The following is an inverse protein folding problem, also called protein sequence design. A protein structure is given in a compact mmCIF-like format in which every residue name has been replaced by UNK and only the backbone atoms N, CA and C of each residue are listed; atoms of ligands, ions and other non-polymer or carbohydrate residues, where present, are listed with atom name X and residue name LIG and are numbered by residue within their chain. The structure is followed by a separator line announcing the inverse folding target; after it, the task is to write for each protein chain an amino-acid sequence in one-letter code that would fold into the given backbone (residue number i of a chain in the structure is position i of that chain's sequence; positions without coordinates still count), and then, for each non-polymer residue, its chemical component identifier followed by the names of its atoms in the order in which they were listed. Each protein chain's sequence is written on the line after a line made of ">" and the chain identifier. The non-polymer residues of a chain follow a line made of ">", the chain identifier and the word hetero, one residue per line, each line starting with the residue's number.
data_IF_944717077067
#
_entry.id   IF_944717077067
#
_cell.length_a   1.000
_cell.length_b   1.000
_cell.length_c   1.000
_cell.angle_alpha   90.00
_cell.angle_beta   90.00
_cell.angle_gamma   90.00
#
_symmetry.space_group_name_H-M   'P 1'
#
loop_
_entity.id
_entity.type
_entity.pdbx_description
1 polymer ?
#
# COMPACT_ATOMS: atom_id res chain seq x y z
N UNK A 1 28.12 -19.35 24.64
CA UNK A 1 27.00 -18.85 24.55
C UNK A 1 26.78 -17.59 24.76
N UNK A 2 26.80 -16.43 24.19
CA UNK A 2 25.94 -14.96 24.25
C UNK A 2 24.58 -14.98 23.80
N UNK A 3 23.93 -14.94 24.59
CA UNK A 3 22.86 -14.53 24.53
C UNK A 3 23.26 -12.87 23.94
N UNK A 4 22.96 -12.55 23.14
CA UNK A 4 22.75 -11.19 22.84
C UNK A 4 21.54 -10.61 22.72
N UNK A 5 21.54 -10.37 24.05
CA UNK A 5 20.00 -9.07 24.13
C UNK A 5 19.96 -8.48 23.26
N UNK A 6 19.03 -8.63 21.88
CA UNK A 6 19.02 -7.88 20.86
C UNK A 6 17.58 -7.22 21.49
N UNK A 7 17.58 -6.10 22.50
CA UNK A 7 16.56 -5.30 23.25
C UNK A 7 16.11 -4.53 21.77
N UNK A 8 14.79 -4.91 21.52
CA UNK A 8 14.16 -4.15 20.40
C UNK A 8 13.89 -3.20 20.99
N UNK A 9 13.99 -2.04 19.97
CA UNK A 9 14.04 -0.64 20.04
C UNK A 9 12.57 -0.35 20.78
N UNK A 10 12.63 0.57 21.94
CA UNK A 10 11.55 0.71 22.67
C UNK A 10 10.30 1.60 22.01
N UNK A 11 10.54 2.37 21.38
CA UNK A 11 9.57 2.88 20.29
C UNK A 11 8.94 2.18 19.25
N UNK A 12 9.57 1.06 18.50
CA UNK A 12 8.73 0.02 17.68
C UNK A 12 8.63 -1.02 19.00
N UNK A 13 8.63 -1.01 20.15
CA UNK A 13 8.16 -2.33 20.63
C UNK A 13 6.53 -1.89 21.23
N UNK A 14 6.43 -0.53 21.24
CA UNK A 14 4.94 0.18 22.30
C UNK A 14 4.50 0.76 20.74
N UNK A 15 5.01 0.82 19.53
CA UNK A 15 3.90 0.78 17.98
C UNK A 15 3.52 -0.10 18.02
N UNK A 16 3.81 -1.11 18.06
CA UNK A 16 3.67 -2.60 17.92
C UNK A 16 2.60 -2.92 18.87
N UNK A 17 2.47 -2.83 20.05
CA UNK A 17 1.96 -3.23 21.50
C UNK A 17 0.21 -2.55 21.04
N UNK A 18 0.32 -1.57 20.62
CA UNK A 18 -0.59 -0.53 20.28
C UNK A 18 -1.57 -0.47 19.30
N UNK A 19 -0.80 -1.10 18.01
CA UNK A 19 -1.59 -1.56 16.75
C UNK A 19 -2.50 -2.83 17.08
N UNK A 20 -3.88 -2.63 15.98
CA UNK A 20 -4.22 -1.35 14.94
C UNK A 20 -4.24 -0.24 15.46
N UNK A 21 -4.34 1.15 15.10
CA UNK A 21 -4.68 2.53 15.83
C UNK A 21 -4.67 3.43 14.59
N UNK A 22 -6.13 3.96 15.12
CA UNK A 22 -6.29 5.03 13.31
C UNK A 22 -5.42 6.14 13.65
N UNK A 23 -4.77 6.44 14.49
CA UNK A 23 -3.52 7.53 15.04
C UNK A 23 -2.39 7.69 14.58
N UNK A 24 -1.54 6.58 14.18
CA UNK A 24 -0.39 5.83 13.88
C UNK A 24 -0.09 6.06 12.48
N UNK A 25 1.00 5.82 12.02
CA UNK A 25 1.33 5.49 10.46
C UNK A 25 1.11 6.57 9.62
N UNK A 26 0.84 7.53 10.04
CA UNK A 26 0.81 9.24 9.34
C UNK A 26 2.39 9.39 9.27
N UNK A 27 3.43 9.44 10.26
CA UNK A 27 4.70 9.62 9.75
C UNK A 27 5.15 8.54 9.00
N UNK A 28 5.14 7.52 8.88
CA UNK A 28 5.26 6.41 8.01
C UNK A 28 4.89 6.82 7.22
N UNK A 29 4.16 7.11 6.56
CA UNK A 29 3.33 7.31 4.88
C UNK A 29 4.06 8.78 4.55
N UNK A 30 4.18 9.71 5.66
CA UNK A 30 4.82 10.91 4.96
C UNK A 30 5.93 10.86 4.40
N UNK A 31 6.81 9.39 5.46
CA UNK A 31 8.71 9.40 5.19
C UNK A 31 8.06 8.53 3.79
N UNK A 32 7.04 7.74 3.40
CA UNK A 32 6.96 6.92 2.13
C UNK A 32 6.88 7.96 1.22
N UNK A 33 5.83 8.72 1.12
CA UNK A 33 5.88 10.11 0.29
C UNK A 33 6.89 10.35 -0.52
N UNK A 34 7.53 11.09 0.53
CA UNK A 34 9.11 11.82 0.65
C UNK A 34 9.76 10.67 -0.31
N UNK A 35 10.19 9.46 -0.01
CA UNK A 35 11.22 8.61 -0.23
C UNK A 35 10.61 8.39 -2.00
N UNK A 36 9.29 7.99 -2.36
CA UNK A 36 8.26 7.71 -3.69
C UNK A 36 8.98 9.05 -4.43
N UNK A 37 9.01 10.34 -3.86
CA UNK A 37 9.49 11.64 -4.50
C UNK A 37 11.23 11.78 -5.47
N UNK A 38 11.71 11.01 -4.25
CA UNK A 38 12.96 10.38 -4.49
C UNK A 38 13.61 9.60 -5.20
N UNK A 39 12.50 8.55 -6.09
CA UNK A 39 12.85 6.77 -6.56
C UNK A 39 13.48 6.48 -5.55
N UNK A 40 13.14 6.61 -4.75
CA UNK A 40 13.65 5.27 -3.27
C UNK A 40 12.59 4.10 -3.12
N UNK A 41 12.29 3.78 -3.94
CA UNK A 41 10.89 2.79 -4.37
C UNK A 41 10.56 1.71 -2.88
N UNK A 42 11.77 0.97 -3.29
CA UNK A 42 11.86 0.09 -2.29
C UNK A 42 11.44 0.37 -0.80
N UNK A 43 12.47 1.50 -0.61
CA UNK A 43 12.16 1.98 0.70
C UNK A 43 10.95 2.43 1.10
N UNK A 44 10.55 3.49 0.47
CA UNK A 44 8.68 3.79 0.28
C UNK A 44 7.87 2.82 0.46
N UNK A 45 8.22 1.82 -0.17
CA UNK A 45 6.90 0.44 0.03
C UNK A 45 7.56 -0.09 1.48
N UNK A 46 8.06 -0.01 2.02
CA UNK A 46 8.72 -0.39 3.28
C UNK A 46 8.12 0.48 4.45
N UNK A 47 7.81 1.57 3.90
CA UNK A 47 7.19 2.51 5.04
C UNK A 47 5.55 2.92 5.04
N UNK A 48 4.90 2.47 3.50
CA UNK A 48 3.92 2.51 3.48
C UNK A 48 3.03 1.05 3.98
N UNK A 49 3.79 -0.11 3.83
CA UNK A 49 3.41 -1.18 4.44
C UNK A 49 3.88 -1.06 5.65
N UNK A 50 4.55 -0.58 6.71
CA UNK A 50 4.38 -0.27 7.82
C UNK A 50 3.30 0.55 8.41
N UNK A 51 2.57 1.78 7.55
CA UNK A 51 1.21 2.73 8.20
C UNK A 51 0.39 1.67 7.76
N UNK A 52 0.13 0.95 6.48
CA UNK A 52 -1.07 0.64 6.62
C UNK A 52 -1.19 -1.22 7.87
N UNK A 53 -0.16 -1.37 8.29
CA UNK A 53 -0.30 -2.33 9.06
C UNK A 53 -0.08 -1.64 11.06
N UNK A 54 0.07 -0.50 10.61
CA UNK A 54 0.01 0.32 11.91
C UNK A 54 -1.63 0.81 12.19
N UNK A 55 -2.30 1.24 11.05
CA UNK A 55 -3.22 1.63 10.52
C UNK A 55 -3.97 0.78 9.89
N UNK A 56 -4.76 -0.26 9.74
CA UNK A 56 -5.40 -0.74 8.32
C UNK A 56 -6.98 0.30 8.43
N UNK A 57 -6.93 0.63 8.75
CA UNK A 57 -8.42 1.83 8.64
C UNK A 57 -8.21 3.10 7.77
N UNK A 58 -7.23 3.77 7.53
CA UNK A 58 -7.05 4.85 6.57
C UNK A 58 -6.54 4.60 5.61
N UNK A 59 -7.19 4.51 4.28
CA UNK A 59 -7.28 4.09 2.84
C UNK A 59 -6.47 4.54 1.83
N UNK A 60 -5.76 6.12 2.36
CA UNK A 60 -4.70 6.80 1.73
C UNK A 60 -3.67 6.06 2.02
N UNK A 61 -3.31 5.19 3.02
CA UNK A 61 -2.12 4.43 3.36
C UNK A 61 -1.82 3.26 2.37
N UNK A 62 -2.98 2.44 1.79
CA UNK A 62 -3.18 1.10 0.66
C UNK A 62 -2.90 2.30 -0.56
N UNK A 63 -3.11 2.97 -0.77
CA UNK A 63 -3.41 4.00 -1.74
C UNK A 63 -1.90 4.52 -2.43
N UNK A 64 -0.98 5.29 -1.47
CA UNK A 64 0.25 5.35 -1.73
C UNK A 64 1.18 3.75 -1.65
N UNK A 65 0.51 2.96 -1.00
CA UNK A 65 1.10 1.69 -1.49
C UNK A 65 1.31 1.11 -2.43
N UNK A 66 0.12 0.85 -3.20
CA UNK A 66 -0.66 0.68 -4.55
C UNK A 66 0.30 1.68 -5.77
N UNK A 67 0.16 3.13 -5.29
CA UNK A 67 1.13 3.52 -6.29
C UNK A 67 2.61 2.99 -6.23
N UNK A 68 3.69 3.08 -5.24
CA UNK A 68 4.49 2.84 -5.24
C UNK A 68 5.17 1.69 -6.32
N UNK A 69 3.64 0.45 -6.09
CA UNK A 69 3.59 -1.03 -6.58
C UNK A 69 3.81 -0.57 -8.13
N UNK A 70 3.17 0.52 -8.61
CA UNK A 70 2.98 0.50 -9.82
C UNK A 70 4.50 0.99 -10.49
N UNK A 71 5.13 2.30 -9.56
CA UNK A 71 6.56 2.27 -9.87
C UNK A 71 6.90 1.25 -10.17
N UNK A 72 7.29 0.48 -9.19
CA UNK A 72 8.30 -0.87 -8.95
C UNK A 72 7.90 -1.84 -10.23
N UNK A 73 6.43 -1.60 -10.97
CA UNK A 73 6.39 -2.40 -12.20
C UNK A 73 5.48 -3.70 -11.31
N UNK A 74 5.47 -3.88 -10.51
CA UNK A 74 4.47 -5.13 -9.64
C UNK A 74 2.76 -4.63 -9.76
N UNK A 75 3.03 -4.64 -11.23
CA UNK A 75 1.15 -4.84 -11.30
C UNK A 75 0.26 -5.18 -11.20
N UNK A 76 0.59 -6.74 -11.42
CA UNK A 76 -0.45 -7.39 -10.50
C UNK A 76 -0.73 -7.07 -9.14
N UNK A 77 0.13 -6.84 -7.94
CA UNK A 77 -0.08 -6.44 -6.45
C UNK A 77 -1.03 -5.31 -6.04
N UNK A 78 -0.72 -4.30 -7.57
CA UNK A 78 -0.93 -2.43 -7.06
C UNK A 78 -2.58 -2.94 -7.66
N UNK A 79 -2.95 -3.85 -8.50
CA UNK A 79 -3.98 -3.69 -9.31
C UNK A 79 -5.03 -4.61 -7.91
N UNK A 80 -4.65 -5.28 -7.44
CA UNK A 80 -5.23 -6.18 -6.17
C UNK A 80 -5.86 -4.90 -5.03
N UNK A 81 -4.28 -4.16 -4.86
CA UNK A 81 -4.96 -3.61 -4.19
C UNK A 81 -5.88 -2.56 -4.20
N UNK A 82 -5.70 -2.17 -5.26
CA UNK A 82 -6.76 -0.78 -5.58
C UNK A 82 -8.12 -1.45 -5.28
N UNK A 83 -8.40 -2.60 -6.39
CA UNK A 83 -9.41 -3.07 -6.65
C UNK A 83 -10.25 -3.56 -4.95
N UNK A 84 -9.33 -3.61 -4.17
CA UNK A 84 -9.68 -4.02 -2.36
C UNK A 84 -10.27 -2.95 -1.94
N UNK A 85 -9.37 -1.70 -2.15
CA UNK A 85 -10.01 -0.31 -1.93
C UNK A 85 -10.98 -0.01 -2.10
N UNK A 86 -11.75 -0.23 -3.44
CA UNK A 86 -12.80 -0.09 -4.18
C UNK A 86 -13.62 -0.99 -3.63
N UNK A 87 -13.99 -1.79 -3.55
CA UNK A 87 -14.71 -3.11 -2.84
C UNK A 87 -15.03 -2.49 -1.25
N UNK A 88 -14.32 -2.15 -0.62
CA UNK A 88 -14.42 -2.07 0.63
C UNK A 88 -15.10 -0.79 0.87
N UNK A 89 -15.67 0.09 -0.32
CA UNK A 89 -16.24 1.33 0.05
C UNK A 89 -15.55 2.28 0.53
N UNK A 90 -14.24 2.21 0.95
CA UNK A 90 -12.88 3.16 0.68
C UNK A 90 -12.74 4.08 -0.19
N UNK A 91 -14.04 4.93 -0.99
CA UNK A 91 -13.99 5.58 -2.37
C UNK A 91 -13.44 6.65 -2.38
N UNK A 92 -12.11 6.18 -2.08
CA UNK A 92 -10.77 7.55 -3.17
C UNK A 92 -11.16 7.03 -4.07
N UNK A 93 -11.10 8.55 -5.11
CA UNK A 93 -11.32 8.85 -6.57
C UNK A 93 -10.21 8.41 -7.36
N UNK A 94 -9.14 8.52 -6.64
CA UNK A 94 -7.79 8.84 -7.01
C UNK A 94 -7.21 6.90 -7.38
N UNK A 95 -8.01 5.62 -6.22
CA UNK A 95 -7.75 4.66 -6.62
C UNK A 95 -8.30 4.17 -7.83
N UNK A 96 -9.58 4.76 -8.22
CA UNK A 96 -10.79 4.61 -9.52
C UNK A 96 -9.67 4.99 -10.39
N UNK A 97 -9.01 6.13 -10.34
CA UNK A 97 -8.55 6.89 -11.25
C UNK A 97 -6.91 6.23 -11.83
N UNK A 98 -6.12 5.67 -10.64
CA UNK A 98 -5.17 4.96 -10.97
C UNK A 98 -5.51 3.48 -11.73
N UNK A 99 -6.66 2.55 -11.20
CA UNK A 99 -7.05 1.47 -12.07
C UNK A 99 -7.48 2.32 -13.60
N UNK A 100 -7.80 3.28 -13.54
CA UNK A 100 -8.44 3.52 -15.09
C UNK A 100 -6.93 3.82 -16.51
N UNK A 101 -6.34 4.17 -15.09
CA UNK A 101 -4.61 4.90 -16.01
C UNK A 101 -3.98 3.39 -16.59
N UNK A 102 -3.98 2.65 -15.45
CA UNK A 102 -3.04 1.36 -15.84
C UNK A 102 -3.53 0.50 -16.17
N UNK A 103 -4.95 -0.03 -16.36
CA UNK A 103 -6.21 -1.12 -16.59
C UNK A 103 -7.15 -0.26 -17.16
N UNK A 104 -7.06 0.55 -18.51
CA UNK A 104 -8.63 0.47 -19.14
C UNK A 104 -8.66 -0.68 -19.26
N UNK A 105 -10.34 -0.78 -19.14
CA UNK A 105 -11.29 -1.89 -19.54
C UNK A 105 -10.87 -1.51 -21.50
N UNK A 106 -10.40 -2.66 -21.38
CA UNK A 106 -10.16 -3.50 -23.23
C UNK A 106 -11.27 -4.13 -23.14
N UNK A 107 -11.48 -3.82 -24.87
CA UNK A 107 -13.17 -4.58 -25.20
C UNK A 107 -12.93 -6.07 -24.95
N UNK A 108 -12.36 -6.83 -23.78
CA UNK A 108 -11.88 -7.81 -23.57
C UNK A 108 -12.13 -8.63 -22.08
N UNK A 109 -13.37 -8.19 -21.90
CA UNK A 109 -14.16 -8.38 -20.61
C UNK A 109 -15.60 -9.03 -21.61
N UNK A 110 -15.73 -9.39 -22.44
CA UNK A 110 -16.64 -10.44 -23.04
C UNK A 110 -16.24 -11.60 -23.01
N UNK A 111 -16.91 -12.67 -21.43
CA UNK A 111 -16.58 -14.06 -21.87
C UNK A 111 -16.93 -15.06 -22.99
N UNK A 112 -17.41 -14.03 -24.05
CA UNK A 112 -17.64 -15.03 -25.15
C UNK A 112 -16.42 -14.91 -26.54
N UNK A 113 -15.05 -14.04 -26.10
CA UNK A 113 -14.52 -13.60 -27.24
C UNK A 113 -13.51 -14.95 -27.61
N UNK A 114 -13.79 -16.08 -27.09
CA UNK A 114 -13.32 -17.54 -27.33
C UNK A 114 -13.81 -18.38 -27.77
N UNK A 115 -15.00 -18.07 -28.83
CA UNK A 115 -15.52 -19.31 -28.98
C UNK A 115 -16.06 -18.34 -30.97
N UNK A 116 -14.96 -19.02 -31.75
CA UNK A 116 -15.53 -18.77 -33.45
C UNK A 116 -14.69 -19.64 -33.63
#
# INVERSE_FOLDING_TARGET
>A
MGRSDRRRDPQLAREEALRPRPFLGYDRDQLGVYLLGRDALELAESQFRRAVWLNPYEPWFKLHWATVLVALKRMGEAQQLLRELVAEGSCTDEARRLLRRHWPAGPESDPNAGKA
#
